data_IF_173792927757
#
_entry.id   IF_173792927757
#
_cell.length_a   1.000
_cell.length_b   1.000
_cell.length_c   1.000
_cell.angle_alpha   90.00
_cell.angle_beta   90.00
_cell.angle_gamma   90.00
#
_symmetry.space_group_name_H-M   'P 1'
#
loop_
_entity.id
_entity.type
_entity.pdbx_description
1 polymer ?
#
# COMPACT_ATOMS: atom_id res chain seq x y z
N UNK A 1 -3.32 4.10 -4.13
CA UNK A 1 -2.55 2.40 -3.90
C UNK A 1 -1.88 2.17 -5.47
N UNK A 2 -3.00 1.85 -6.35
CA UNK A 2 -2.04 1.31 -7.49
C UNK A 2 -1.02 2.29 -8.24
N UNK A 3 -0.83 3.56 -7.74
CA UNK A 3 0.33 4.28 -8.57
C UNK A 3 1.44 3.82 -7.03
N UNK A 4 1.35 3.26 -5.94
CA UNK A 4 1.87 3.41 -4.80
C UNK A 4 2.92 2.15 -5.30
N UNK A 5 2.15 1.24 -5.88
CA UNK A 5 2.93 -0.01 -6.16
C UNK A 5 3.64 -0.33 -7.58
N UNK A 6 3.17 0.34 -8.33
CA UNK A 6 3.74 0.68 -9.90
C UNK A 6 5.00 1.12 -9.66
N UNK A 7 5.17 2.57 -8.72
CA UNK A 7 6.34 2.92 -8.38
C UNK A 7 7.63 2.38 -7.65
N UNK A 8 6.89 1.05 -6.53
CA UNK A 8 8.01 -0.17 -6.45
C UNK A 8 7.86 -1.10 -7.01
N UNK A 9 7.38 -1.37 -8.48
CA UNK A 9 7.24 -2.44 -8.96
C UNK A 9 7.04 -3.56 -8.38
N UNK A 10 5.60 -3.13 -7.60
CA UNK A 10 5.54 -5.00 -6.80
C UNK A 10 3.90 -5.02 -7.60
N UNK A 11 4.29 -6.51 -7.65
CA UNK A 11 2.76 -7.24 -8.27
C UNK A 11 1.70 -7.20 -7.22
N UNK A 12 0.59 -7.12 -7.73
CA UNK A 12 -0.51 -6.96 -6.90
C UNK A 12 -0.42 -8.54 -5.84
N UNK A 13 -0.27 -9.49 -6.02
CA UNK A 13 0.18 -10.75 -5.73
C UNK A 13 1.04 -10.61 -4.44
N UNK A 14 2.19 -10.02 -4.61
CA UNK A 14 2.98 -9.68 -3.70
C UNK A 14 2.75 -9.21 -2.75
N UNK A 15 1.98 -8.15 -3.21
CA UNK A 15 1.55 -7.50 -1.73
C UNK A 15 0.40 -7.74 -1.32
N UNK A 16 -0.58 -8.50 -2.11
CA UNK A 16 -2.07 -9.44 -1.09
C UNK A 16 -1.61 -10.74 0.02
N UNK A 17 -0.20 -11.00 -0.68
CA UNK A 17 0.24 -11.83 0.20
C UNK A 17 0.98 -11.26 1.19
N UNK A 18 1.79 -10.05 1.46
CA UNK A 18 2.40 -9.38 2.14
C UNK A 18 1.33 -9.18 3.46
N UNK A 19 0.62 -8.38 2.51
CA UNK A 19 -1.13 -7.86 3.56
C UNK A 19 -1.98 -8.82 4.16
N UNK A 20 -1.78 -10.06 3.79
CA UNK A 20 -2.80 -11.69 3.96
C UNK A 20 -4.04 -11.23 3.99
N UNK A 21 -4.29 -10.45 2.49
CA UNK A 21 -5.72 -10.55 1.91
C UNK A 21 -5.63 -11.02 0.43
N UNK A 22 -6.53 -11.50 0.08
CA UNK A 22 -7.34 -11.79 -1.27
C UNK A 22 -7.09 -10.71 -2.37
N UNK A 23 -6.87 -11.51 -3.37
CA UNK A 23 -6.39 -10.34 -4.90
C UNK A 23 -7.26 -9.79 -5.23
N UNK A 24 -8.66 -9.78 -4.64
CA UNK A 24 -9.87 -9.62 -5.00
C UNK A 24 -10.20 -8.25 -3.99
N UNK A 25 -9.73 -8.62 -3.12
CA UNK A 25 -9.80 -7.23 -1.87
C UNK A 25 -8.90 -6.34 -2.23
N UNK A 26 -7.79 -6.94 -2.29
CA UNK A 26 -6.48 -5.61 -3.30
C UNK A 26 -7.54 -4.94 -4.34
N UNK A 27 -8.13 -5.43 -5.13
CA UNK A 27 -8.69 -4.75 -6.10
C UNK A 27 -9.58 -3.68 -5.71
N UNK A 28 -10.53 -3.94 -4.84
CA UNK A 28 -11.78 -3.53 -4.43
C UNK A 28 -11.26 -2.21 -3.69
N UNK A 29 -10.16 -2.67 -3.01
CA UNK A 29 -8.97 -1.32 -2.30
C UNK A 29 -8.71 -0.36 -3.44
N UNK A 30 -8.39 -0.88 -4.35
CA UNK A 30 -7.27 0.08 -5.78
C UNK A 30 -8.37 0.54 -6.18
N UNK A 31 -9.74 0.33 -6.31
CA UNK A 31 -11.07 0.89 -6.85
C UNK A 31 -11.57 1.72 -5.67
N UNK A 32 -11.21 1.82 -4.24
CA UNK A 32 -11.79 3.09 -3.58
C UNK A 32 -13.26 2.32 -2.80
N UNK A 33 -13.22 0.76 -2.50
CA UNK A 33 -15.03 0.18 -2.11
C UNK A 33 -14.34 0.28 -1.05
N UNK A 34 -15.38 1.29 -0.35
CA UNK A 34 -15.71 1.81 1.51
C UNK A 34 -15.69 0.43 2.02
N UNK A 35 -16.38 -0.75 1.33
CA UNK A 35 -16.84 -1.98 2.03
C UNK A 35 -15.24 -2.66 2.68
N UNK A 36 -14.16 -2.27 2.36
CA UNK A 36 -12.58 -2.47 2.52
C UNK A 36 -12.64 -2.31 4.18
N UNK A 37 -12.12 -3.05 5.61
CA UNK A 37 -12.15 -2.71 6.56
C UNK A 37 -10.79 -1.82 6.96
N UNK A 38 -11.10 -0.52 7.89
CA UNK A 38 -10.01 0.27 7.57
C UNK A 38 -8.66 -0.74 8.31
N UNK A 39 -8.43 -1.82 8.76
CA UNK A 39 -7.71 -2.18 9.57
C UNK A 39 -7.00 -3.30 7.95
N UNK A 40 -7.67 -3.58 7.32
CA UNK A 40 -7.35 -3.88 5.89
C UNK A 40 -5.85 -2.61 5.02
N UNK A 41 -6.87 -1.76 5.12
CA UNK A 41 -6.12 -0.46 4.33
C UNK A 41 -4.62 -0.22 4.78
N UNK A 42 -4.90 -0.29 6.43
CA UNK A 42 -3.49 0.07 6.88
C UNK A 42 -2.57 -0.84 6.52
N UNK A 43 -2.80 -2.17 6.86
CA UNK A 43 -2.13 -3.61 6.52
C UNK A 43 -1.47 -3.27 5.31
N UNK A 44 -2.03 -3.05 3.77
CA UNK A 44 -1.82 -2.70 2.79
C UNK A 44 -0.53 -1.51 2.71
N UNK A 45 -1.01 -0.04 3.73
CA UNK A 45 -0.04 0.22 3.47
C UNK A 45 1.11 -0.06 4.25
N UNK A 46 1.09 -0.34 4.96
CA UNK A 46 2.00 -0.89 6.17
C UNK A 46 3.25 -1.89 5.07
N UNK A 47 2.90 -2.51 4.69
CA UNK A 47 3.16 -3.40 3.37
C UNK A 47 3.66 -2.83 2.21
N UNK A 48 3.09 -1.71 2.02
CA UNK A 48 3.90 -0.64 0.83
C UNK A 48 5.22 -0.06 1.28
N UNK A 49 5.60 -0.25 2.49
CA UNK A 49 6.55 0.99 3.58
C UNK A 49 6.15 2.50 3.31
N UNK A 50 4.63 2.62 2.80
CA UNK A 50 4.36 4.49 2.89
C UNK A 50 4.53 4.72 4.25
N UNK A 51 4.41 3.98 5.12
CA UNK A 51 4.84 4.51 6.62
C UNK A 51 6.22 5.75 6.20
N UNK A 52 7.08 5.50 5.30
CA UNK A 52 8.57 6.06 5.31
C UNK A 52 8.80 7.26 4.48
N UNK A 53 7.10 7.02 3.38
CA UNK A 53 6.99 8.50 2.45
C UNK A 53 7.18 9.66 3.36
N UNK A 54 6.11 9.49 4.96
CA UNK A 54 6.33 10.79 4.94
C UNK A 54 7.15 11.52 5.98
N UNK A 55 8.73 10.61 5.94
CA UNK A 55 9.85 10.54 6.23
C UNK A 55 10.56 11.44 5.31
N UNK A 56 9.91 12.21 4.65
CA UNK A 56 11.10 13.01 3.35
C UNK A 56 11.20 14.37 3.62
N UNK A 57 12.24 14.51 4.99
CA UNK A 57 12.87 15.44 5.14
C UNK A 57 13.81 15.46 6.38
N UNK A 58 14.92 15.21 5.73
CA UNK A 58 16.17 15.72 6.39
C UNK A 58 17.33 16.07 5.57
N UNK A 59 17.34 16.20 3.96
CA UNK A 59 18.55 16.21 3.75
C UNK A 59 18.95 17.92 2.63
N UNK A 60 18.23 18.94 3.50
CA UNK A 60 18.63 20.03 3.06
C UNK A 60 18.65 20.82 4.51
N UNK A 61 19.83 20.49 5.31
CA UNK A 61 20.98 21.11 6.35
C UNK A 61 22.51 20.82 5.54
N UNK A 62 22.58 22.15 4.06
CA UNK A 62 24.07 22.06 3.93
C UNK A 62 23.88 23.80 3.65
#
# INVERSE_FOLDING_TARGET
MKLARLRRKLTMDQVSERAGISRPTLSSLEKGNPAVSLGIVLQVLLVLGLEKDFCFWPTMMY
#
